data_IF_690169577129
#
_entry.id   IF_690169577129
#
_cell.length_a   1.000
_cell.length_b   1.000
_cell.length_c   1.000
_cell.angle_alpha   90.00
_cell.angle_beta   90.00
_cell.angle_gamma   90.00
#
_symmetry.space_group_name_H-M   'P 1'
#
loop_
_entity.id
_entity.type
_entity.pdbx_description
1 polymer ?
#
# COMPACT_ATOMS: atom_id res chain seq x y z
N UNK A 1 28.90 6.35 -25.87
CA UNK A 1 27.87 7.53 -24.66
C UNK A 1 27.75 6.29 -23.46
N UNK A 2 27.99 6.45 -22.54
CA UNK A 2 27.52 6.04 -21.40
C UNK A 2 25.78 5.97 -20.87
N UNK A 3 25.15 5.53 -21.25
CA UNK A 3 23.54 5.65 -20.63
C UNK A 3 23.70 5.54 -19.16
N UNK A 4 23.19 6.56 -18.82
CA UNK A 4 22.73 6.95 -17.08
C UNK A 4 21.90 6.32 -16.73
N UNK A 5 21.41 5.15 -15.78
CA UNK A 5 20.44 4.31 -15.47
C UNK A 5 20.24 4.90 -14.42
N UNK A 6 21.10 5.33 -13.30
CA UNK A 6 20.74 5.93 -11.72
C UNK A 6 19.22 6.12 -11.70
N UNK A 7 18.27 6.53 -12.58
CA UNK A 7 17.17 7.03 -12.16
C UNK A 7 16.31 5.78 -12.20
N UNK A 8 16.43 4.76 -12.88
CA UNK A 8 15.34 3.31 -12.35
C UNK A 8 16.07 2.54 -11.45
N UNK A 9 17.53 2.48 -10.76
CA UNK A 9 17.57 2.66 -9.37
C UNK A 9 16.95 3.63 -8.21
N UNK A 10 16.87 5.22 -8.74
CA UNK A 10 16.26 5.48 -7.52
C UNK A 10 14.35 5.48 -7.58
N UNK A 11 14.09 5.34 -8.93
CA UNK A 11 12.82 4.72 -9.05
C UNK A 11 12.71 3.27 -8.24
N UNK A 12 13.45 2.51 -7.73
CA UNK A 12 13.32 1.52 -7.39
C UNK A 12 13.21 1.46 -5.72
N UNK A 13 13.89 2.45 -5.07
CA UNK A 13 13.76 3.15 -4.45
C UNK A 13 12.90 3.68 -3.46
N UNK A 14 12.42 4.38 -4.34
CA UNK A 14 10.99 5.13 -4.37
C UNK A 14 9.88 4.20 -3.84
N UNK A 15 10.11 2.85 -4.88
CA UNK A 15 8.73 1.87 -4.51
C UNK A 15 9.24 1.11 -3.34
N UNK A 16 10.17 0.79 -2.59
CA UNK A 16 10.53 0.66 -1.64
C UNK A 16 10.17 2.07 -0.46
N UNK A 17 9.91 2.72 -0.27
CA UNK A 17 9.87 4.22 0.43
C UNK A 17 8.12 4.12 0.27
N UNK A 18 7.83 4.00 -0.88
CA UNK A 18 5.92 3.49 -0.98
C UNK A 18 5.65 2.09 0.12
N UNK A 19 6.33 1.02 -0.26
CA UNK A 19 5.76 -0.05 0.29
C UNK A 19 5.97 -0.21 1.90
N UNK A 20 7.27 0.60 2.49
CA UNK A 20 7.19 0.97 3.82
C UNK A 20 6.17 1.78 4.25
N UNK A 21 5.86 2.79 3.94
CA UNK A 21 4.72 3.69 4.45
C UNK A 21 3.19 2.88 4.26
N UNK A 22 3.10 1.69 3.33
CA UNK A 22 1.84 0.84 2.99
C UNK A 22 2.13 0.19 4.44
N UNK A 23 2.92 -0.58 4.28
CA UNK A 23 3.00 -1.48 6.18
C UNK A 23 2.26 -0.77 6.54
N UNK A 24 2.82 0.43 7.23
CA UNK A 24 2.17 1.26 8.74
C UNK A 24 1.02 1.61 8.67
N UNK A 25 0.67 2.09 7.35
CA UNK A 25 -1.35 2.33 7.07
C UNK A 25 -1.71 1.23 6.94
N UNK A 26 -1.39 -0.20 6.66
CA UNK A 26 -1.98 -1.57 6.46
C UNK A 26 -2.62 -1.64 8.12
N UNK A 27 -1.17 -1.49 8.97
CA UNK A 27 -0.78 -1.79 10.47
C UNK A 27 -2.14 -1.20 11.23
N UNK A 28 -2.18 0.28 10.77
CA UNK A 28 -2.96 0.80 11.75
C UNK A 28 -4.75 0.72 10.67
N UNK A 29 -5.15 0.70 9.92
CA UNK A 29 -6.38 0.14 9.27
C UNK A 29 -7.06 -0.87 9.76
N UNK A 30 -5.84 -2.41 9.72
CA UNK A 30 -6.45 -3.69 10.86
C UNK A 30 -6.97 -2.91 11.84
N UNK A 31 -6.23 -2.25 12.92
CA UNK A 31 -7.03 -1.88 14.20
C UNK A 31 -8.34 -1.07 14.15
N UNK A 32 -8.79 -0.02 13.16
CA UNK A 32 -10.50 0.51 13.18
C UNK A 32 -11.44 -0.19 13.33
N UNK A 33 -11.83 -1.33 12.62
CA UNK A 33 -13.07 -2.02 12.66
C UNK A 33 -13.23 -2.39 14.05
N UNK A 34 -12.40 -3.00 14.79
CA UNK A 34 -12.15 -3.39 16.42
C UNK A 34 -12.72 -1.61 17.46
N UNK A 35 -11.98 -0.74 17.31
CA UNK A 35 -11.54 0.29 17.56
C UNK A 35 -13.16 0.85 17.37
N UNK A 36 -13.88 1.18 16.16
CA UNK A 36 -14.77 1.41 15.93
C UNK A 36 -15.88 0.64 16.40
N UNK A 37 -16.12 -0.49 16.77
CA UNK A 37 -16.99 -1.59 17.47
C UNK A 37 -16.96 -1.13 18.91
N UNK A 38 -15.78 -0.74 19.20
CA UNK A 38 -15.36 -0.83 20.90
C UNK A 38 -16.25 0.94 21.33
N UNK A 39 -16.73 2.26 20.39
CA UNK A 39 -16.56 3.34 19.95
C UNK A 39 -18.14 3.42 20.17
N UNK A 40 -18.80 2.30 19.54
CA UNK A 40 -20.47 1.74 18.84
C UNK A 40 -21.40 1.44 19.76
N UNK A 41 -20.30 1.10 21.05
CA UNK A 41 -21.62 -0.27 22.13
C UNK A 41 -21.96 -1.46 21.25
N UNK A 42 -21.69 -1.93 19.68
CA UNK A 42 -22.07 -2.93 18.83
C UNK A 42 -21.39 -3.98 19.43
N UNK A 43 -21.92 -4.47 21.03
CA UNK A 43 -21.99 -5.78 21.76
C UNK A 43 -22.69 -6.15 23.01
N UNK A 44 -23.73 -6.72 23.06
CA UNK A 44 -25.08 -7.16 23.64
C UNK A 44 -24.20 -8.85 22.88
N UNK A 45 -23.25 -9.40 24.07
CA UNK A 45 -23.03 -10.81 23.88
C UNK A 45 -24.58 -12.04 23.68
N UNK A 46 -24.79 -11.91 22.44
CA UNK A 46 -26.23 -13.15 22.40
C UNK A 46 -25.65 -14.64 22.63
N UNK A 47 -25.52 -15.06 23.65
CA UNK A 47 -25.52 -16.21 24.77
C UNK A 47 -26.52 -16.76 24.39
N UNK A 48 -26.06 -18.15 23.12
CA UNK A 48 -27.45 -19.45 23.30
C UNK A 48 -27.87 -19.65 24.42
N UNK A 49 -29.24 -20.23 24.02
CA UNK A 49 -29.88 -20.16 25.58
C UNK A 49 -29.46 -21.56 25.97
N UNK A 50 -28.62 -22.61 25.98
CA UNK A 50 -28.14 -23.36 26.69
C UNK A 50 -26.57 -23.02 27.49
N UNK A 51 -25.79 -21.87 26.84
CA UNK A 51 -24.59 -21.41 26.61
C UNK A 51 -24.93 -20.27 28.34
N UNK A 52 -26.06 -19.66 27.98
CA UNK A 52 -26.90 -18.84 29.11
C UNK A 52 -26.84 -19.21 30.55
N UNK A 53 -28.01 -20.41 30.17
CA UNK A 53 -28.52 -21.29 31.48
C UNK A 53 -27.07 -21.85 32.44
N UNK A 54 -25.72 -21.96 31.83
CA UNK A 54 -24.78 -22.77 32.35
C UNK A 54 -24.22 -21.45 32.72
N UNK A 55 -23.79 -20.32 32.22
CA UNK A 55 -22.96 -19.62 32.53
C UNK A 55 -23.96 -18.91 34.01
N UNK A 56 -25.30 -18.52 34.08
CA UNK A 56 -26.12 -18.20 35.54
C UNK A 56 -25.83 -19.52 36.30
N UNK A 57 -25.72 -19.94 35.90
CA UNK A 57 -25.25 -21.40 37.24
C UNK A 57 -23.89 -21.40 37.73
N UNK A 58 -23.58 -20.98 37.22
CA UNK A 58 -21.85 -20.59 37.62
C UNK A 58 -21.10 -19.06 37.53
N UNK A 59 -22.04 -18.48 37.30
CA UNK A 59 -21.50 -17.13 37.56
C UNK A 59 -20.72 -16.54 38.94
N UNK A 60 -19.76 -16.04 39.10
CA UNK A 60 -18.72 -14.90 39.16
C UNK A 60 -18.77 -13.91 39.01
N UNK A 61 -18.94 -13.07 40.09
CA UNK A 61 -18.71 -11.41 39.67
C UNK A 61 -17.70 -11.02 38.83
N UNK A 62 -16.71 -11.60 38.49
CA UNK A 62 -16.25 -11.30 37.51
C UNK A 62 -16.77 -11.88 35.97
N UNK A 63 -16.99 -13.02 36.07
CA UNK A 63 -17.54 -13.58 34.88
C UNK A 63 -18.76 -12.80 34.71
N UNK A 64 -19.50 -12.01 35.76
CA UNK A 64 -20.63 -11.07 35.72
C UNK A 64 -20.46 -10.02 34.68
N UNK A 65 -19.41 -9.23 35.33
CA UNK A 65 -18.85 -8.31 34.79
C UNK A 65 -18.87 -8.37 33.31
N UNK A 66 -17.58 -9.40 33.47
CA UNK A 66 -17.32 -10.13 31.50
C UNK A 66 -18.24 -10.17 30.52
N UNK A 67 -19.29 -10.48 30.67
CA UNK A 67 -20.75 -10.83 29.85
C UNK A 67 -21.79 -9.27 30.29
N UNK A 68 -21.57 -9.01 31.20
CA UNK A 68 -22.35 -7.11 31.11
C UNK A 68 -21.51 -6.40 30.20
N UNK A 69 -20.17 -6.20 30.04
CA UNK A 69 -19.30 -5.12 29.94
C UNK A 69 -18.73 -5.99 28.23
N UNK A 70 -19.51 -6.74 27.59
CA UNK A 70 -18.87 -7.58 25.71
C UNK A 70 -17.43 -7.83 26.61
N UNK A 71 -16.96 -8.66 25.26
CA UNK A 71 -15.65 -8.67 24.76
C UNK A 71 -14.25 -7.69 25.37
N UNK A 72 -14.82 -6.73 26.08
CA UNK A 72 -13.74 -5.54 26.16
C UNK A 72 -14.19 -4.88 27.13
N UNK A 73 -13.18 -4.47 28.10
CA UNK A 73 -13.04 -3.98 29.40
C UNK A 73 -13.21 -2.42 29.46
N UNK A 74 -14.11 -2.01 30.47
CA UNK A 74 -14.64 -0.52 30.23
C UNK A 74 -13.54 0.90 30.23
N UNK A 75 -11.91 -0.23 30.40
CA UNK A 75 -11.11 0.74 30.12
C UNK A 75 -10.40 1.38 28.63
N UNK A 76 -10.56 -0.15 27.97
CA UNK A 76 -10.57 0.39 26.59
C UNK A 76 -11.51 0.59 26.06
N UNK A 77 -12.77 0.18 26.29
CA UNK A 77 -14.45 1.73 25.37
C UNK A 77 -13.52 2.98 25.66
N UNK A 78 -13.01 3.39 26.76
CA UNK A 78 -12.98 4.56 27.16
C UNK A 78 -11.79 5.26 26.39
N UNK A 79 -10.77 4.34 26.17
CA UNK A 79 -9.80 4.33 25.23
C UNK A 79 -9.96 4.80 23.90
N UNK A 80 -10.90 4.06 23.36
CA UNK A 80 -11.25 3.69 21.83
C UNK A 80 -11.10 4.96 21.05
N UNK A 81 -11.79 5.54 21.74
CA UNK A 81 -11.87 7.27 20.75
C UNK A 81 -10.70 7.79 20.08
N UNK A 82 -10.14 7.69 21.15
CA UNK A 82 -8.61 8.53 21.27
C UNK A 82 -7.53 7.45 20.24
N UNK A 83 -7.88 6.40 20.67
CA UNK A 83 -7.41 5.58 19.96
C UNK A 83 -7.49 4.99 18.73
N UNK A 84 -8.76 5.41 17.70
CA UNK A 84 -9.59 5.51 16.38
C UNK A 84 -8.74 6.83 15.73
N UNK A 85 -9.28 7.66 16.42
CA UNK A 85 -8.37 9.04 15.90
C UNK A 85 -6.78 8.88 15.80
N UNK A 86 -6.25 7.99 16.04
CA UNK A 86 -4.88 8.47 16.23
C UNK A 86 -4.66 6.99 15.28
N UNK A 87 -5.31 6.32 14.87
CA UNK A 87 -5.21 5.10 14.42
C UNK A 87 -5.27 5.68 12.55
N UNK A 88 -6.44 6.37 12.19
CA UNK A 88 -6.97 7.18 11.74
C UNK A 88 -5.38 8.34 11.18
N UNK A 89 -5.15 8.98 11.85
CA UNK A 89 -3.68 9.57 11.64
C UNK A 89 -2.86 9.37 11.04
N UNK A 90 -2.84 7.63 11.38
CA UNK A 90 -1.54 7.29 10.98
C UNK A 90 -1.84 7.11 9.64
N UNK A 91 -2.57 6.34 9.44
CA UNK A 91 -3.17 5.68 7.89
C UNK A 91 -3.34 6.96 6.83
N UNK A 92 -3.56 8.22 7.53
CA UNK A 92 -3.81 10.09 6.43
C UNK A 92 -2.03 10.10 6.55
N UNK A 93 -1.11 10.30 7.39
CA UNK A 93 0.27 10.08 7.69
C UNK A 93 1.41 9.25 6.26
N UNK A 94 0.76 8.17 6.26
CA UNK A 94 1.29 7.03 5.45
C UNK A 94 0.75 7.17 4.12
N UNK A 95 -0.57 7.64 4.12
CA UNK A 95 -0.75 7.85 2.96
C UNK A 95 0.38 9.55 2.15
N UNK A 96 0.40 10.12 3.34
CA UNK A 96 1.40 11.47 2.78
C UNK A 96 2.66 11.08 2.25
N UNK A 97 3.20 10.35 2.55
CA UNK A 97 4.21 9.91 2.57
C UNK A 97 4.10 8.65 1.30
N UNK A 98 2.98 7.73 1.31
CA UNK A 98 3.35 7.59 -0.33
C UNK A 98 3.11 8.48 -1.35
N UNK A 99 2.04 9.71 -0.95
CA UNK A 99 2.58 10.67 -1.84
C UNK A 99 3.26 10.90 -2.48
N UNK A 100 4.50 11.61 -1.70
CA UNK A 100 5.72 11.67 -1.89
C UNK A 100 6.75 11.12 -2.64
N UNK A 101 6.49 9.30 -2.29
CA UNK A 101 7.42 8.42 -2.74
C UNK A 101 6.84 8.11 -4.15
N UNK A 102 5.49 8.33 -4.30
CA UNK A 102 4.93 8.22 -5.97
C UNK A 102 5.15 9.49 -6.57
N UNK A 103 5.27 10.87 -6.29
CA UNK A 103 6.13 11.85 -7.02
C UNK A 103 7.42 11.46 -7.39
N UNK A 104 8.27 11.41 -6.50
CA UNK A 104 9.66 10.55 -7.13
C UNK A 104 9.83 9.87 -7.92
N UNK A 105 9.32 8.88 -7.57
CA UNK A 105 8.97 7.77 -8.58
C UNK A 105 8.36 8.59 -10.06
N UNK A 106 8.20 9.35 -10.32
CA UNK A 106 7.50 10.12 -11.28
C UNK A 106 8.34 10.66 -12.29
N UNK A 107 9.19 12.12 -10.80
CA UNK A 107 10.08 12.26 -11.38
C UNK A 107 11.37 11.70 -11.97
N UNK A 108 11.94 10.39 -11.13
CA UNK A 108 12.73 9.31 -11.96
C UNK A 108 12.65 8.96 -13.14
N UNK A 109 11.34 8.47 -13.28
CA UNK A 109 10.52 8.17 -14.99
C UNK A 109 11.08 9.24 -15.31
N UNK A 110 10.49 10.52 -15.73
CA UNK A 110 10.82 11.49 -16.45
C UNK A 110 12.64 11.70 -16.96
N UNK A 111 13.29 11.98 -15.31
CA UNK A 111 14.67 11.34 -15.93
C UNK A 111 14.78 10.53 -16.82
N UNK A 112 14.47 8.79 -16.62
CA UNK A 112 14.99 8.35 -17.40
C UNK A 112 14.29 7.99 -19.06
N UNK A 113 13.43 8.88 -19.05
CA UNK A 113 13.16 8.96 -20.51
C UNK A 113 13.91 10.08 -21.00
N UNK A 114 14.46 11.07 -20.39
CA UNK A 114 14.93 12.21 -20.65
C UNK A 114 16.30 11.54 -21.15
N UNK A 115 17.14 10.63 -20.28
CA UNK A 115 18.44 10.34 -20.61
C UNK A 115 18.41 9.23 -21.63
N UNK A 116 17.02 8.51 -22.05
CA UNK A 116 17.20 7.69 -23.47
C UNK A 116 16.64 8.40 -24.67
N UNK A 117 16.31 9.19 -24.41
CA UNK A 117 15.46 10.19 -25.82
C UNK A 117 16.39 10.89 -26.10
N UNK A 118 17.03 12.23 -25.28
CA UNK A 118 17.90 12.94 -25.44
C UNK A 118 17.08 14.22 -25.25
N UNK A 119 15.55 14.34 -24.95
CA UNK A 119 14.57 15.22 -25.18
C UNK A 119 13.88 15.32 -23.90
N UNK A 120 13.48 16.92 -23.15
CA UNK A 120 12.11 16.49 -22.18
C UNK A 120 10.88 15.81 -22.17
N UNK A 121 10.80 15.17 -21.65
CA UNK A 121 9.48 14.45 -21.59
C UNK A 121 8.11 15.37 -21.67
N UNK A 122 7.00 14.87 -22.92
CA UNK A 122 5.47 15.66 -22.27
C UNK A 122 4.94 14.18 -21.84
N UNK A 123 3.74 14.69 -20.65
CA UNK A 123 3.59 13.39 -19.99
C UNK A 123 2.44 12.67 -21.10
N UNK A 124 2.52 12.45 -22.88
CA UNK A 124 1.86 11.86 -23.46
C UNK A 124 3.05 10.48 -23.68
N UNK A 125 2.46 8.81 -23.45
CA UNK A 125 3.24 7.62 -23.98
C UNK A 125 3.78 7.71 -25.85
N UNK A 126 3.97 8.65 -26.04
CA UNK A 126 4.34 9.20 -27.49
C UNK A 126 6.23 9.53 -27.34
N UNK A 127 6.47 9.76 -26.35
CA UNK A 127 7.69 10.07 -25.80
C UNK A 127 8.62 8.58 -26.52
N UNK A 128 7.96 7.09 -26.58
CA UNK A 128 9.18 6.20 -27.22
C UNK A 128 9.14 6.02 -28.45
N UNK A 129 8.29 6.55 -29.19
CA UNK A 129 9.14 7.02 -30.32
C UNK A 129 9.99 8.46 -30.93
N UNK A 130 10.36 8.82 -29.94
CA UNK A 130 11.69 9.81 -29.76
C UNK A 130 13.14 9.01 -29.38
N UNK A 131 12.84 7.57 -28.75
CA UNK A 131 13.77 6.92 -28.64
C UNK A 131 14.81 6.49 -29.64
N UNK A 132 16.21 6.49 -30.01
CA UNK A 132 16.67 5.85 -30.72
C UNK A 132 16.78 4.90 -30.71
N UNK A 133 16.47 3.92 -31.85
CA UNK A 133 16.31 2.13 -31.87
C UNK A 133 17.90 1.57 -31.19
N UNK A 134 19.10 2.37 -31.57
CA UNK A 134 20.58 1.73 -30.83
C UNK A 134 19.99 1.40 -29.41
N UNK A 135 19.62 2.90 -28.95
CA UNK A 135 19.37 3.23 -27.74
C UNK A 135 18.71 1.89 -26.87
N UNK A 136 17.42 1.65 -27.79
CA UNK A 136 16.34 0.90 -26.80
C UNK A 136 16.27 -0.35 -27.00
N UNK A 137 17.84 -0.56 -27.80
CA UNK A 137 17.87 -2.44 -27.93
C UNK A 137 19.45 -2.24 -26.96
N UNK A 138 19.51 -1.35 -26.26
CA UNK A 138 20.68 -1.88 -25.19
C UNK A 138 20.38 -2.06 -24.10
N UNK A 139 21.49 -3.18 -23.84
CA UNK A 139 20.83 -3.70 -22.30
C UNK A 139 21.23 -3.78 -21.52
N UNK A 140 21.05 -3.93 -20.36
CA UNK A 140 21.50 -3.57 -18.52
C UNK A 140 21.12 -4.04 -17.72
N UNK A 141 21.31 -4.19 -16.68
CA UNK A 141 21.21 -5.06 -15.31
C UNK A 141 21.42 -3.60 -14.34
N UNK A 142 20.46 -4.35 -13.40
CA UNK A 142 21.07 -3.35 -12.73
C UNK A 142 22.18 -3.73 -11.39
N UNK A 143 22.78 -3.05 -11.27
CA UNK A 143 23.60 -3.89 -9.81
C UNK A 143 22.59 -4.22 -8.69
N UNK A 144 22.63 -4.90 -8.68
CA UNK A 144 21.84 -5.71 -7.67
C UNK A 144 21.92 -7.45 -7.80
N UNK A 145 22.50 -8.18 -8.50
CA UNK A 145 22.64 -9.42 -8.23
C UNK A 145 23.34 -10.25 -8.90
N UNK A 146 24.90 -10.21 -8.79
CA UNK A 146 25.93 -11.40 -10.02
C UNK A 146 25.36 -13.13 -9.67
N UNK A 147 24.57 -13.38 -8.69
CA UNK A 147 24.43 -14.47 -8.45
C UNK A 147 23.15 -15.41 -8.84
N UNK A 148 22.75 -14.84 -9.46
CA UNK A 148 21.42 -15.78 -10.57
C UNK A 148 21.47 -15.68 -11.95
N UNK A 149 22.13 -16.87 -12.41
CA UNK A 149 22.16 -16.77 -14.11
C UNK A 149 20.94 -16.85 -14.81
N UNK A 150 20.32 -16.24 -14.39
CA UNK A 150 18.23 -16.22 -14.85
C UNK A 150 18.07 -14.78 -15.03
N UNK A 151 18.80 -13.79 -14.08
CA UNK A 151 18.59 -12.05 -14.22
C UNK A 151 19.06 -11.30 -14.93
N UNK A 152 18.77 -12.22 -16.69
CA UNK A 152 18.85 -11.22 -18.04
C UNK A 152 19.05 -9.80 -18.05
N UNK A 153 20.00 -9.19 -17.92
CA UNK A 153 19.97 -7.92 -18.38
C UNK A 153 18.47 -6.98 -19.44
N UNK A 154 18.15 -6.59 -19.21
CA UNK A 154 16.80 -5.91 -19.92
C UNK A 154 17.40 -4.78 -21.24
N UNK A 155 16.85 -4.65 -22.01
CA UNK A 155 16.71 -3.48 -23.05
C UNK A 155 15.95 -2.33 -22.10
N UNK A 156 16.30 -1.38 -22.77
CA UNK A 156 16.13 0.17 -22.35
C UNK A 156 14.81 0.04 -22.75
N UNK A 157 14.42 -0.93 -23.72
CA UNK A 157 12.56 -0.73 -23.91
C UNK A 157 11.69 -1.36 -22.76
N UNK A 158 12.27 -2.45 -22.46
CA UNK A 158 11.56 -3.28 -21.71
C UNK A 158 11.65 -2.70 -20.52
N UNK A 159 12.97 -1.84 -19.78
CA UNK A 159 13.19 -1.06 -18.76
C UNK A 159 11.89 0.23 -18.43
N UNK A 160 11.92 1.00 -19.69
CA UNK A 160 10.94 2.23 -19.79
C UNK A 160 9.60 1.86 -19.73
N UNK A 161 9.21 0.31 -20.45
CA UNK A 161 7.97 -0.48 -20.04
C UNK A 161 7.41 -0.33 -18.69
N UNK A 162 8.35 -1.34 -18.34
CA UNK A 162 8.05 -1.88 -16.89
C UNK A 162 7.96 -0.17 -15.95
N UNK A 163 9.15 0.53 -15.59
CA UNK A 163 9.15 1.47 -14.76
C UNK A 163 7.81 2.56 -15.11
N UNK A 164 7.04 2.97 -16.33
CA UNK A 164 5.68 3.54 -16.79
C UNK A 164 4.97 2.68 -16.13
N UNK A 165 4.80 1.60 -16.32
CA UNK A 165 3.72 0.72 -15.61
C UNK A 165 3.78 0.59 -14.02
N UNK A 166 4.80 0.40 -13.41
CA UNK A 166 4.80 0.52 -12.28
C UNK A 166 4.34 1.96 -11.63
N UNK A 167 4.98 3.63 -12.34
CA UNK A 167 4.35 4.34 -11.87
C UNK A 167 2.69 4.25 -11.92
N UNK A 168 2.07 4.15 -13.04
CA UNK A 168 0.66 4.16 -13.41
C UNK A 168 0.22 3.25 -12.56
N UNK A 169 0.56 1.89 -11.97
CA UNK A 169 0.06 1.41 -10.82
C UNK A 169 0.19 1.66 -10.14
N UNK A 170 1.34 2.61 -9.01
CA UNK A 170 0.93 3.28 -8.05
C UNK A 170 -0.01 4.88 -7.65
N UNK A 171 0.35 5.39 -9.13
CA UNK A 171 -1.09 6.36 -8.91
C UNK A 171 -2.73 6.12 -9.22
N UNK A 172 -2.87 4.51 -9.38
CA UNK A 172 -3.98 4.21 -9.63
C UNK A 172 -4.34 4.01 -8.15
N UNK A 173 -3.31 3.29 -7.32
CA UNK A 173 -3.67 2.39 -5.99
C UNK A 173 -3.78 3.74 -5.21
N UNK A 174 -2.80 4.47 -4.73
CA UNK A 174 -2.77 5.58 -4.36
C UNK A 174 -4.42 6.61 -4.88
N UNK A 175 -4.50 6.82 -5.52
CA UNK A 175 -6.19 7.12 -5.67
C UNK A 175 -7.27 6.60 -5.02
N UNK A 176 -7.25 5.24 -4.66
CA UNK A 176 -7.72 4.68 -4.05
C UNK A 176 -7.85 4.63 -2.85
N UNK A 177 -6.47 4.79 -2.23
CA UNK A 177 -5.98 4.89 -0.96
C UNK A 177 -6.46 6.32 -0.31
N UNK A 178 -6.11 7.61 -0.89
CA UNK A 178 -7.15 8.79 -0.75
C UNK A 178 -8.53 8.73 -0.63
N UNK A 179 -9.17 8.19 -1.45
CA UNK A 179 -11.37 7.45 -1.32
C UNK A 179 -11.22 7.19 0.48
N UNK A 180 -10.35 6.37 0.58
CA UNK A 180 -10.43 5.35 1.72
C UNK A 180 -10.26 6.38 3.22
N UNK A 181 -8.92 7.44 2.98
CA UNK A 181 -8.61 8.04 3.88
C UNK A 181 -9.89 9.24 4.40
N UNK A 182 -10.34 9.58 2.79
CA UNK A 182 -11.47 10.44 3.07
C UNK A 182 -12.87 9.80 3.29
N UNK A 183 -13.21 8.79 3.51
CA UNK A 183 -13.87 8.21 4.14
C UNK A 183 -14.10 7.96 5.90
N UNK A 184 -12.39 7.44 6.04
CA UNK A 184 -12.41 7.56 7.47
C UNK A 184 -12.59 8.78 7.98
N UNK A 185 -12.38 9.62 7.64
CA UNK A 185 -12.44 11.05 7.80
C UNK A 185 -14.36 12.01 8.06
N UNK A 186 -14.33 11.61 7.05
CA UNK A 186 -15.67 12.16 6.30
C UNK A 186 -17.36 11.81 7.17
N UNK A 187 -16.86 10.10 6.91
CA UNK A 187 -17.71 9.30 7.05
C UNK A 187 -18.66 9.35 5.88
N UNK A 188 -18.54 10.16 5.24
CA UNK A 188 -19.14 10.00 3.54
C UNK A 188 -18.67 9.26 2.28
N UNK A 189 -18.73 8.19 2.10
CA UNK A 189 -18.74 7.35 0.79
C UNK A 189 -19.87 6.35 0.82
N UNK A 190 -20.58 6.00 -0.58
CA UNK A 190 -21.39 5.26 -0.87
C UNK A 190 -21.23 3.42 -0.61
N UNK A 191 -22.06 3.49 0.56
CA UNK A 191 -21.72 1.79 0.70
C UNK A 191 -21.33 0.57 0.04
N UNK A 192 -21.59 0.70 -1.21
CA UNK A 192 -21.18 -0.21 -2.39
C UNK A 192 -19.72 0.04 -2.72
N UNK A 193 -19.21 1.03 -2.52
CA UNK A 193 -17.87 1.40 -2.92
C UNK A 193 -16.97 1.35 -2.06
N UNK A 194 -17.67 1.61 -0.26
CA UNK A 194 -16.71 0.46 0.84
C UNK A 194 -16.26 -0.85 0.85
N UNK A 195 -17.11 -1.56 0.40
CA UNK A 195 -17.20 -3.31 0.48
C UNK A 195 -15.95 -3.63 -0.12
N UNK A 196 -15.81 -3.04 -1.52
CA UNK A 196 -14.69 -3.08 -2.46
C UNK A 196 -13.05 -3.13 -1.61
N UNK A 197 -13.76 -1.51 -1.15
CA UNK A 197 -12.36 -0.55 -0.99
C UNK A 197 -11.70 -1.02 0.08
N UNK A 198 -12.00 -1.24 1.13
CA UNK A 198 -11.09 -2.03 2.28
C UNK A 198 -10.63 -3.15 1.87
N UNK A 199 -11.27 -4.14 1.15
CA UNK A 199 -10.54 -5.04 0.30
C UNK A 199 -9.64 -4.83 -0.59
N UNK A 200 -9.53 -4.14 -0.90
CA UNK A 200 -8.55 -2.88 -2.00
C UNK A 200 -6.97 -2.60 -1.37
N UNK A 201 -7.61 -2.29 -0.17
CA UNK A 201 -6.01 -1.29 0.39
C UNK A 201 -5.10 -2.28 0.81
N UNK A 202 -6.35 -3.64 1.43
CA UNK A 202 -5.42 -4.88 2.09
C UNK A 202 -4.76 -6.06 0.66
N UNK A 203 -5.49 -6.22 -0.41
CA UNK A 203 -5.70 -6.75 -1.25
C UNK A 203 -4.82 -6.40 -2.06
N UNK A 204 -3.68 -5.98 -2.24
CA UNK A 204 -2.10 -5.96 -2.62
C UNK A 204 -2.87 -5.80 -4.25
N UNK A 205 -3.09 -3.98 -4.85
CA UNK A 205 -3.65 -3.74 -5.97
C UNK A 205 -2.06 -3.76 -6.83
N UNK A 206 -1.65 -4.74 -7.64
CA UNK A 206 -1.33 -5.02 -8.92
C UNK A 206 0.03 -4.69 -9.08
N UNK A 207 1.01 -3.91 -7.94
CA UNK A 207 2.39 -3.55 -8.09
C UNK A 207 3.02 -5.19 -8.13
N UNK A 208 2.87 -6.32 -9.57
CA UNK A 208 3.90 -6.86 -9.48
C UNK A 208 5.29 -7.28 -8.65
N UNK A 209 5.05 -8.13 -7.41
CA UNK A 209 6.12 -8.14 -6.22
C UNK A 209 7.50 -8.36 -7.90
N UNK A 210 7.09 -9.11 -8.62
CA UNK A 210 8.41 -9.42 -9.63
C UNK A 210 9.17 -8.04 -10.40
N UNK A 211 7.94 -7.56 -10.65
CA UNK A 211 8.38 -6.15 -11.43
C UNK A 211 9.16 -4.99 -10.84
N UNK A 212 8.83 -5.36 -9.47
CA UNK A 212 9.46 -4.55 -8.22
C UNK A 212 10.85 -4.77 -7.72
N UNK A 213 10.63 -6.54 -7.50
CA UNK A 213 11.72 -7.37 -7.22
C UNK A 213 12.92 -7.34 -8.66
N UNK A 214 12.24 -6.85 -9.75
CA UNK A 214 13.03 -6.58 -11.23
C UNK A 214 13.87 -5.27 -11.01
N UNK A 215 12.86 -3.85 -10.26
CA UNK A 215 13.42 -2.46 -10.55
C UNK A 215 14.12 -2.42 -9.39
N UNK A 216 14.40 -3.29 -8.21
CA UNK A 216 15.07 -3.69 -7.10
C UNK A 216 16.21 -3.90 -7.35
N UNK A 217 16.46 -5.08 -8.28
CA UNK A 217 17.43 -6.63 -8.19
C UNK A 217 17.40 -7.16 -7.16
N UNK A 218 16.24 -7.16 -6.69
CA UNK A 218 15.70 -7.99 -5.41
C UNK A 218 15.08 -9.56 -5.96
N UNK A 219 15.62 -10.51 -5.24
CA UNK A 219 15.12 -12.56 -5.83
C UNK A 219 13.70 -12.48 -5.53
N UNK A 220 12.77 -12.87 -6.00
CA UNK A 220 11.82 -13.60 -5.01
C UNK A 220 12.19 -14.57 -4.31
N UNK A 221 11.98 -14.46 -3.15
CA UNK A 221 12.11 -15.25 -1.84
C UNK A 221 10.90 -16.18 -2.24
N UNK A 222 11.43 -17.47 -2.32
CA UNK A 222 9.98 -18.61 -1.92
C UNK A 222 9.54 -19.33 -1.18
#
# INVERSE_FOLDING_TARGET
MELDVSAVGNLGECVEAYRRAERVGDGALATIPRLYALCMDVQEVNLGAATRAATEAAMSERLRAFLQNGFAHPSERRAAPEQLTSAINVVASSLSAMETAVKSASEALKEFIEATSGKQSDDDASWIADVPAPVLLTAFALDGDNSNENNGAYTVEQWLWICTSVVDQLEKDLETKRKIVSYLRSGELASDELSGVAATWSAHPHVDDRLLDLARGAAESS
#
